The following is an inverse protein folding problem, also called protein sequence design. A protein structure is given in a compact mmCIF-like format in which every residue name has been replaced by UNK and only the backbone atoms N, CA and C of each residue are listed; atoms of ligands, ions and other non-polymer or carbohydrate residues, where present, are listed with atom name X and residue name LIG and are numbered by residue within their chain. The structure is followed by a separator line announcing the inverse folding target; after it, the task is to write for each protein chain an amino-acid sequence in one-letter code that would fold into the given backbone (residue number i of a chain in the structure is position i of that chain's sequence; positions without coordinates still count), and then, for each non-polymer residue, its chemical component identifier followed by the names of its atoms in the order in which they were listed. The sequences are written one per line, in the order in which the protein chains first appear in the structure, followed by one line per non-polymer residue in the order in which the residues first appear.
data_IF_163115137405
#
_entry.id   IF_163115137405
#
_cell.length_a   1.000
_cell.length_b   1.000
_cell.length_c   1.000
_cell.angle_alpha   90.00
_cell.angle_beta   90.00
_cell.angle_gamma   90.00
#
_symmetry.space_group_name_H-M   'P 1'
#
loop_
_entity.id
_entity.type
_entity.pdbx_description
1 polymer ?
#
# COMPACT_ATOMS: atom_id res chain seq x y z
N UNK A 1 8.15 -14.64 -11.63
CA UNK A 1 9.44 -15.49 -12.23
C UNK A 1 10.05 -15.91 -10.73
N UNK A 2 10.76 -16.88 -11.30
CA UNK A 2 11.59 -18.44 -10.12
C UNK A 2 12.73 -17.06 -9.47
N UNK A 3 12.55 -16.97 -7.83
CA UNK A 3 13.50 -16.40 -7.74
C UNK A 3 14.68 -17.43 -7.55
N UNK A 4 15.88 -17.40 -8.17
CA UNK A 4 17.16 -18.14 -7.68
C UNK A 4 17.44 -18.10 -6.45
N UNK A 5 17.89 -19.26 -5.65
CA UNK A 5 18.84 -18.99 -4.51
C UNK A 5 20.03 -19.57 -4.51
N UNK A 6 20.81 -18.29 -4.36
CA UNK A 6 22.15 -18.60 -4.14
C UNK A 6 22.34 -18.81 -3.24
N UNK A 7 23.46 -20.52 -2.71
CA UNK A 7 23.91 -20.76 -1.77
C UNK A 7 24.96 -20.84 -1.92
N UNK A 8 26.14 -21.37 -0.76
CA UNK A 8 27.52 -20.92 -1.15
C UNK A 8 28.51 -20.99 0.41
N UNK A 9 29.76 -21.66 0.38
CA UNK A 9 30.60 -22.01 2.00
C UNK A 9 31.29 -20.18 1.32
N UNK A 10 31.31 -19.74 2.47
CA UNK A 10 32.59 -18.63 2.80
C UNK A 10 33.04 -18.56 4.01
N UNK A 11 34.34 -18.00 3.85
CA UNK A 11 35.81 -18.36 5.11
C UNK A 11 34.31 -17.71 6.15
N UNK A 12 34.67 -18.08 7.27
CA UNK A 12 33.97 -17.28 8.62
C UNK A 12 34.65 -15.97 8.83
N UNK A 13 35.64 -15.62 8.83
CA UNK A 13 35.88 -14.49 8.67
C UNK A 13 35.47 -13.01 7.60
N UNK A 14 35.07 -13.59 6.58
CA UNK A 14 34.14 -13.20 5.45
C UNK A 14 32.69 -12.96 5.87
N UNK A 15 32.09 -14.06 6.69
CA UNK A 15 30.83 -14.27 7.12
C UNK A 15 30.57 -13.00 8.30
N UNK A 16 31.97 -13.45 9.33
CA UNK A 16 31.65 -11.98 10.44
C UNK A 16 31.59 -10.64 9.88
N UNK A 17 32.18 -10.38 9.62
CA UNK A 17 32.53 -8.86 8.58
C UNK A 17 30.84 -8.54 7.68
N UNK A 18 30.61 -9.47 6.68
CA UNK A 18 29.29 -9.13 6.47
C UNK A 18 28.05 -9.07 7.45
N UNK A 19 28.18 -9.49 8.42
CA UNK A 19 27.39 -9.96 9.79
C UNK A 19 27.45 -8.53 10.65
N UNK A 20 28.54 -8.13 10.89
CA UNK A 20 28.82 -6.87 11.08
C UNK A 20 28.50 -5.69 10.10
N UNK A 21 28.78 -5.45 9.38
CA UNK A 21 28.32 -4.35 8.13
C UNK A 21 26.80 -4.44 8.16
N UNK A 22 26.09 -5.52 8.14
CA UNK A 22 24.74 -5.71 8.13
C UNK A 22 23.73 -4.90 9.15
N UNK A 23 24.20 -4.98 10.47
CA UNK A 23 24.33 -4.40 11.62
C UNK A 23 24.40 -2.92 11.37
N UNK A 24 25.46 -2.74 11.33
CA UNK A 24 26.06 -1.01 11.12
C UNK A 24 24.67 -0.36 10.13
N UNK A 25 24.65 -0.64 8.83
CA UNK A 25 24.13 -0.43 7.99
C UNK A 25 22.88 -0.78 7.68
N UNK A 26 22.20 -1.37 8.89
CA UNK A 26 20.71 -1.79 9.22
C UNK A 26 20.08 -2.38 7.60
N UNK A 27 20.98 -2.90 7.01
CA UNK A 27 20.15 -4.12 5.95
C UNK A 27 20.46 -5.48 6.13
N UNK A 28 19.68 -6.30 5.71
CA UNK A 28 20.20 -7.62 5.17
C UNK A 28 21.89 -7.95 4.93
N UNK A 29 22.06 -9.05 5.28
CA UNK A 29 22.96 -9.86 4.70
C UNK A 29 23.12 -10.09 3.27
N UNK A 30 21.94 -10.50 2.67
CA UNK A 30 21.42 -10.66 1.29
C UNK A 30 21.75 -9.10 0.20
N UNK A 31 21.46 -8.15 1.07
CA UNK A 31 21.29 -6.94 0.23
C UNK A 31 22.76 -6.57 0.66
N UNK A 32 23.42 -6.57 1.15
CA UNK A 32 24.99 -6.46 1.44
C UNK A 32 25.76 -7.37 0.54
N UNK A 33 25.51 -8.65 0.59
CA UNK A 33 25.84 -9.52 -0.22
C UNK A 33 25.69 -9.46 -2.26
N UNK A 34 24.17 -9.18 -2.37
CA UNK A 34 23.78 -8.53 -3.32
C UNK A 34 24.81 -7.30 -4.13
N UNK A 35 24.59 -6.17 -2.97
CA UNK A 35 25.41 -5.12 -3.28
C UNK A 35 27.01 -5.11 -3.98
N UNK A 36 27.26 -6.31 -2.92
CA UNK A 36 29.26 -6.72 -3.29
C UNK A 36 29.44 -7.20 -4.50
N UNK A 37 28.39 -8.11 -4.80
CA UNK A 37 28.57 -8.75 -5.86
C UNK A 37 28.10 -7.89 -7.46
N UNK A 38 27.02 -7.33 -7.51
CA UNK A 38 26.86 -6.33 -8.52
C UNK A 38 28.01 -5.46 -8.55
N UNK A 39 28.81 -4.80 -7.67
CA UNK A 39 29.64 -3.48 -7.85
C UNK A 39 30.86 -4.83 -8.10
N UNK A 40 31.09 -5.50 -7.80
CA UNK A 40 32.23 -6.29 -8.16
C UNK A 40 32.12 -6.94 -9.84
N UNK A 41 31.23 -6.92 -10.40
CA UNK A 41 30.17 -7.31 -11.84
C UNK A 41 30.57 -6.10 -12.53
N UNK A 42 30.37 -4.82 -12.06
CA UNK A 42 29.38 -3.49 -13.08
C UNK A 42 28.26 -3.68 -13.31
N UNK A 43 27.45 -4.47 -12.50
CA UNK A 43 26.32 -3.98 -12.28
C UNK A 43 25.19 -3.34 -12.14
N UNK A 44 24.64 -2.68 -12.23
CA UNK A 44 23.89 -1.84 -11.49
C UNK A 44 23.08 -2.18 -10.78
N UNK A 45 23.15 -2.29 -9.24
CA UNK A 45 22.25 -2.85 -8.52
C UNK A 45 21.12 -1.95 -7.72
N UNK A 46 19.66 -2.13 -8.50
CA UNK A 46 18.25 -1.28 -8.09
C UNK A 46 17.86 -2.03 -7.25
N UNK A 47 17.71 -1.44 -5.69
CA UNK A 47 16.91 -2.07 -4.30
C UNK A 47 15.19 -2.58 -5.41
N UNK A 48 15.35 -3.79 -4.98
CA UNK A 48 13.41 -3.67 -5.30
C UNK A 48 12.85 -3.51 -5.02
N UNK A 49 11.69 -2.44 -4.75
CA UNK A 49 10.36 -2.13 -4.07
C UNK A 49 10.39 -3.41 -2.76
N UNK A 50 10.28 -3.05 -1.81
CA UNK A 50 9.72 -3.58 -0.77
C UNK A 50 8.61 -4.23 -0.86
N UNK A 51 8.02 -5.55 -1.19
CA UNK A 51 6.69 -5.53 -1.48
C UNK A 51 6.39 -5.43 -0.10
N UNK A 52 4.89 -4.90 -0.27
CA UNK A 52 4.19 -4.28 1.10
C UNK A 52 3.84 -5.87 1.84
N UNK A 53 4.13 -5.99 3.10
CA UNK A 53 3.78 -6.88 4.18
C UNK A 53 2.23 -7.55 3.55
N UNK A 54 1.82 -8.52 4.14
CA UNK A 54 0.27 -8.86 3.88
C UNK A 54 -0.57 -8.04 4.70
N UNK A 55 0.29 -7.80 6.05
CA UNK A 55 -0.64 -6.65 6.70
C UNK A 55 -0.76 -5.25 6.00
N UNK A 56 -0.07 -4.60 5.59
CA UNK A 56 0.18 -3.41 4.98
C UNK A 56 -0.67 -3.55 3.91
N UNK A 57 -1.21 -4.63 2.86
CA UNK A 57 -2.12 -4.88 1.91
C UNK A 57 -3.24 -5.10 2.25
N UNK A 58 -3.54 -6.13 3.67
CA UNK A 58 -4.90 -5.42 4.50
C UNK A 58 -5.17 -4.42 4.99
N UNK A 59 -4.58 -3.64 5.66
CA UNK A 59 -4.97 -2.42 5.85
C UNK A 59 -5.76 -1.60 4.85
N UNK A 60 -4.94 -1.79 3.64
CA UNK A 60 -4.53 -0.81 2.44
C UNK A 60 -6.12 -0.99 1.72
N UNK A 61 -6.79 -2.48 1.94
CA UNK A 61 -8.03 -2.76 1.11
C UNK A 61 -9.37 -2.70 2.48
N UNK A 62 -8.84 -3.15 3.78
CA UNK A 62 -9.91 -2.12 4.52
C UNK A 62 -10.40 -1.16 4.08
N UNK A 63 -9.45 0.10 3.84
CA UNK A 63 -9.15 1.21 3.76
C UNK A 63 -10.32 1.95 2.35
N UNK A 64 -9.78 0.80 1.64
CA UNK A 64 -10.76 0.67 -0.08
C UNK A 64 -11.96 0.71 0.58
N UNK A 65 -12.21 -0.53 1.15
CA UNK A 65 -13.78 -0.89 1.04
C UNK A 65 -14.31 -0.35 1.92
N UNK A 66 -13.71 0.70 3.10
CA UNK A 66 -14.50 0.97 3.75
C UNK A 66 -14.87 2.53 2.56
N UNK A 67 -14.11 3.00 1.78
CA UNK A 67 -14.35 4.31 1.17
C UNK A 67 -15.36 4.32 -0.32
N UNK A 68 -15.49 3.05 -0.63
CA UNK A 68 -16.57 2.42 -1.37
C UNK A 68 -17.87 2.09 -0.84
N UNK A 69 -17.80 1.57 0.32
CA UNK A 69 -19.30 1.60 1.21
C UNK A 69 -19.86 3.01 1.65
N UNK A 70 -18.78 4.08 1.96
CA UNK A 70 -19.33 5.26 1.64
C UNK A 70 -19.62 5.88 0.35
N UNK A 71 -18.94 5.71 -0.81
CA UNK A 71 -19.46 6.23 -1.79
C UNK A 71 -20.97 5.56 -2.17
N UNK A 72 -21.00 4.11 -2.13
CA UNK A 72 -22.55 3.53 -2.03
C UNK A 72 -23.64 4.36 -1.50
N UNK A 73 -22.99 4.72 -0.07
CA UNK A 73 -24.19 4.92 1.12
C UNK A 73 -24.86 6.38 0.59
N UNK A 74 -23.86 7.07 -0.04
CA UNK A 74 -24.26 8.88 -0.94
C UNK A 74 -24.98 8.26 -1.62
N UNK A 75 -25.12 7.48 -2.79
CA UNK A 75 -25.74 7.30 -3.53
C UNK A 75 -27.26 7.31 -3.43
N UNK A 76 -27.50 6.37 -1.87
CA UNK A 76 -28.83 6.29 -1.40
C UNK A 76 -29.44 7.47 -0.95
N UNK A 77 -30.58 7.84 -2.26
CA UNK A 77 -31.91 8.76 -1.82
C UNK A 77 -31.08 10.67 -2.19
N UNK A 78 -31.33 10.57 -3.38
CA UNK A 78 -32.07 12.32 -3.64
C UNK A 78 -33.55 12.75 -2.71
N UNK A 79 -33.36 13.95 -2.21
CA UNK A 79 -34.43 13.89 -1.32
C UNK A 79 -35.74 13.34 -1.63
N UNK A 80 -36.78 13.07 -0.84
CA UNK A 80 -38.29 12.68 -1.84
C UNK A 80 -38.71 14.04 -1.92
N UNK A 81 -38.75 14.19 -3.83
CA UNK A 81 -39.45 15.02 -4.31
C UNK A 81 -40.66 15.59 -3.74
N UNK A 82 -41.31 15.00 -2.86
CA UNK A 82 -42.61 15.62 -1.65
C UNK A 82 -41.90 16.80 -1.35
N UNK A 83 -40.49 16.94 -0.64
CA UNK A 83 -40.30 17.94 -0.04
C UNK A 83 -39.78 19.33 -1.13
N UNK A 84 -39.43 18.82 -2.04
CA UNK A 84 -39.38 20.21 -3.21
C UNK A 84 -40.74 21.03 -3.30
N UNK A 85 -41.87 20.18 -3.30
CA UNK A 85 -42.98 20.75 -3.89
C UNK A 85 -43.86 21.11 -3.20
N UNK A 86 -43.60 21.14 -1.08
CA UNK A 86 -44.25 21.28 -0.57
C UNK A 86 -44.20 22.60 -0.20
N UNK A 87 -43.09 23.21 -0.74
CA UNK A 87 -43.06 24.89 -0.79
C UNK A 87 -43.49 25.82 -1.78
N UNK A 88 -44.10 25.34 -2.41
CA UNK A 88 -44.28 25.67 -3.74
C UNK A 88 -46.23 25.34 -3.91
N UNK A 89 -46.66 24.67 -3.12
CA UNK A 89 -48.08 24.56 -3.17
C UNK A 89 -48.63 25.45 -2.49
N UNK A 90 -47.96 25.67 -0.67
CA UNK A 90 -48.63 26.55 -0.03
C UNK A 90 -48.45 28.16 -0.47
N UNK A 91 -47.20 28.28 -0.83
CA UNK A 91 -47.36 29.49 -1.88
C UNK A 91 -48.07 29.87 -3.52
N UNK A 92 -48.72 29.00 -4.33
CA UNK A 92 -50.44 29.14 -4.82
C UNK A 92 -51.20 28.65 -4.61
N UNK A 93 -51.50 27.89 -3.65
CA UNK A 93 -52.27 27.37 -3.62
C UNK A 93 -53.39 27.32 -1.79
N UNK A 94 -52.57 27.65 -0.87
CA UNK A 94 -52.66 27.63 0.57
C UNK A 94 -52.92 28.95 0.83
N UNK A 95 -54.22 29.28 0.10
CA UNK A 95 -55.15 30.28 1.14
C UNK A 95 -56.35 30.19 0.06
N UNK A 96 -57.61 29.86 0.82
CA UNK A 96 -59.17 30.12 0.90
C UNK A 96 -60.28 29.22 1.49
N UNK A 97 -59.76 29.65 3.09
CA UNK A 97 -61.12 29.67 3.55
C UNK A 97 -60.81 30.03 5.20
#
# INVERSE_FOLDING_TARGET
MPMPFLSGRIPQRLFDAVEARAQTDGKTRTQIMVEAISAYLNIPYIPEPQKPTIEELAQRLAELEKTVQEMKAEKKSPPPLKDFFADSYDRHYGNKK
#
